data_IF_715461600588
#
_entry.id   IF_715461600588
#
_cell.length_a   1.000
_cell.length_b   1.000
_cell.length_c   1.000
_cell.angle_alpha   90.00
_cell.angle_beta   90.00
_cell.angle_gamma   90.00
#
_symmetry.space_group_name_H-M   'P 1'
#
loop_
_entity.id
_entity.type
_entity.pdbx_description
1 polymer ?
#
# COMPACT_ATOMS: atom_id res chain seq x y z
N UNK A 1 18.83 -5.03 14.05
CA UNK A 1 18.63 -6.04 12.50
C UNK A 1 17.97 -6.48 11.98
N UNK A 2 17.79 -7.68 13.07
CA UNK A 2 16.63 -8.82 12.58
C UNK A 2 14.97 -8.21 13.00
N UNK A 3 14.96 -7.74 13.66
CA UNK A 3 13.44 -6.81 13.61
C UNK A 3 12.99 -6.51 11.96
N UNK A 4 13.73 -5.10 11.45
CA UNK A 4 13.85 -4.59 9.86
C UNK A 4 13.60 -5.60 9.11
N UNK A 5 14.63 -6.50 9.13
CA UNK A 5 14.23 -8.08 8.03
C UNK A 5 13.11 -8.20 8.11
N UNK A 6 12.54 -8.82 9.58
CA UNK A 6 11.16 -9.35 9.94
C UNK A 6 9.99 -8.59 9.28
N UNK A 7 10.02 -7.27 9.45
CA UNK A 7 8.94 -6.18 8.95
C UNK A 7 9.11 -6.54 7.52
N UNK A 8 10.08 -6.22 6.74
CA UNK A 8 10.31 -5.87 5.23
C UNK A 8 9.50 -7.52 4.33
N UNK A 9 10.30 -8.27 5.13
CA UNK A 9 9.56 -9.64 4.73
C UNK A 9 7.94 -9.89 5.11
N UNK A 10 7.08 -8.97 5.31
CA UNK A 10 5.87 -9.08 5.48
C UNK A 10 5.58 -8.61 3.75
N UNK A 11 4.92 -9.38 2.89
CA UNK A 11 4.79 -8.77 1.45
C UNK A 11 3.87 -7.61 1.53
N UNK A 12 2.77 -7.19 2.79
CA UNK A 12 2.05 -6.20 2.36
C UNK A 12 2.89 -4.88 2.69
N UNK A 13 4.19 -4.95 3.60
CA UNK A 13 5.13 -3.86 3.64
C UNK A 13 5.78 -3.68 2.61
N UNK A 14 6.23 -5.02 1.78
CA UNK A 14 7.19 -5.22 1.12
C UNK A 14 6.80 -3.99 -0.33
N UNK A 15 5.49 -4.52 -0.42
CA UNK A 15 4.76 -3.84 -1.74
C UNK A 15 4.35 -2.44 -1.26
N UNK A 16 4.08 -1.95 -0.28
CA UNK A 16 4.16 -0.78 0.00
C UNK A 16 4.47 -0.03 -0.35
N UNK A 17 6.13 -0.57 0.17
CA UNK A 17 7.47 0.24 0.07
C UNK A 17 7.77 0.37 -0.86
N UNK A 18 7.70 -0.59 -2.31
CA UNK A 18 7.80 -0.83 -3.59
C UNK A 18 6.76 0.37 -4.26
N UNK A 19 5.70 0.38 -4.29
CA UNK A 19 4.64 1.28 -4.52
C UNK A 19 5.05 2.99 -4.35
N UNK A 20 5.34 2.68 -3.16
CA UNK A 20 5.86 4.01 -2.49
C UNK A 20 7.52 4.65 -3.20
N UNK A 21 8.18 4.15 -2.89
CA UNK A 21 9.09 4.09 -4.03
C UNK A 21 9.29 4.34 -5.48
N UNK A 22 7.83 3.70 -6.03
CA UNK A 22 7.91 4.50 -7.47
C UNK A 22 7.52 5.71 -7.36
N UNK A 23 6.19 5.92 -6.78
CA UNK A 23 5.89 7.05 -6.71
C UNK A 23 7.02 8.25 -6.43
N UNK A 24 7.54 8.17 -5.52
CA UNK A 24 9.31 9.14 -5.15
C UNK A 24 10.02 9.01 -6.74
N UNK A 25 9.98 8.53 -7.42
CA UNK A 25 10.78 7.99 -8.48
C UNK A 25 10.48 9.07 -9.76
N UNK A 26 9.04 8.78 -10.13
CA UNK A 26 8.25 9.51 -10.40
C UNK A 26 8.27 11.09 -10.25
N UNK A 27 8.09 11.63 -8.69
CA UNK A 27 8.70 12.89 -8.36
C UNK A 27 10.04 13.30 -8.80
N UNK A 28 11.14 12.28 -8.55
CA UNK A 28 12.21 12.59 -8.81
C UNK A 28 12.54 12.67 -10.60
N UNK A 29 11.91 12.15 -11.07
CA UNK A 29 11.76 12.17 -12.63
C UNK A 29 11.43 13.67 -13.15
N UNK A 30 10.41 14.25 -12.31
CA UNK A 30 9.97 15.94 -12.85
C UNK A 30 10.93 16.41 -12.17
N UNK A 31 11.52 16.21 -11.15
CA UNK A 31 12.45 17.44 -10.84
C UNK A 31 13.42 17.66 -11.68
N UNK A 32 13.87 16.21 -11.92
CA UNK A 32 15.19 16.20 -13.10
C UNK A 32 14.98 17.09 -14.44
N UNK A 33 13.87 16.11 -14.78
CA UNK A 33 13.23 17.29 -16.01
C UNK A 33 13.14 18.62 -16.17
N UNK A 34 12.77 19.57 -14.50
CA UNK A 34 12.74 20.37 -14.47
C UNK A 34 13.82 21.21 -14.75
N UNK A 35 15.04 20.65 -13.80
CA UNK A 35 16.53 21.32 -13.39
C UNK A 35 16.84 21.25 -15.44
N UNK A 36 17.00 20.23 -16.07
CA UNK A 36 17.26 19.66 -17.24
C UNK A 36 16.41 21.12 -18.30
N UNK A 37 15.50 21.42 -18.34
CA UNK A 37 14.74 22.71 -18.77
C UNK A 37 15.52 24.18 -18.26
N UNK A 38 15.43 23.78 -17.05
CA UNK A 38 15.78 25.27 -16.59
C UNK A 38 17.40 25.30 -17.12
N UNK A 39 17.86 24.52 -17.19
CA UNK A 39 19.30 24.94 -17.45
C UNK A 39 19.85 24.97 -19.13
N UNK A 40 18.85 25.60 -19.81
CA UNK A 40 18.59 25.85 -21.17
C UNK A 40 17.89 26.81 -21.50
N UNK A 41 18.60 28.08 -22.26
CA UNK A 41 17.45 29.23 -22.78
C UNK A 41 17.34 29.38 -23.74
N UNK A 42 17.41 28.13 -24.88
CA UNK A 42 16.69 28.03 -26.05
C UNK A 42 15.26 26.80 -25.85
N UNK A 43 14.36 27.17 -26.06
CA UNK A 43 13.07 26.58 -25.94
C UNK A 43 13.20 25.78 -26.59
N UNK A 44 13.40 25.31 -27.47
CA UNK A 44 13.63 23.74 -28.62
C UNK A 44 14.05 23.02 -27.96
N UNK A 45 15.05 23.50 -26.70
CA UNK A 45 16.09 22.18 -26.28
C UNK A 45 15.21 21.86 -24.35
N UNK A 46 14.15 22.86 -24.41
CA UNK A 46 13.71 22.53 -23.30
C UNK A 46 12.62 21.34 -23.38
N UNK A 47 12.09 20.95 -24.74
CA UNK A 47 10.88 20.13 -24.87
C UNK A 47 11.25 18.59 -24.84
N UNK A 48 12.14 18.21 -25.22
CA UNK A 48 12.67 16.67 -24.54
C UNK A 48 12.47 16.37 -23.28
N UNK A 49 13.30 17.56 -22.49
CA UNK A 49 13.16 17.39 -20.47
C UNK A 49 12.09 17.59 -20.21
N UNK A 50 11.10 18.37 -20.53
CA UNK A 50 9.64 18.24 -20.24
C UNK A 50 8.64 16.96 -20.56
N UNK A 51 9.07 16.56 -22.17
CA UNK A 51 8.44 15.28 -22.42
C UNK A 51 8.90 14.01 -21.28
N UNK A 52 10.27 13.86 -21.76
CA UNK A 52 10.41 12.82 -20.70
C UNK A 52 10.72 12.63 -19.47
N UNK A 53 10.48 14.00 -18.72
CA UNK A 53 10.59 14.27 -16.96
C UNK A 53 8.94 14.43 -17.01
N UNK A 54 8.29 15.56 -17.57
CA UNK A 54 7.10 15.90 -17.43
C UNK A 54 5.95 14.22 -17.29
N UNK A 55 5.98 14.28 -18.43
CA UNK A 55 4.92 13.15 -18.91
C UNK A 55 5.40 11.73 -18.38
N UNK A 56 6.25 11.33 -18.45
CA UNK A 56 6.69 10.19 -17.93
C UNK A 56 6.90 10.09 -16.03
N UNK A 57 7.29 11.48 -15.37
CA UNK A 57 6.71 11.44 -14.32
C UNK A 57 5.83 11.63 -13.69
N UNK A 58 4.63 12.40 -14.41
CA UNK A 58 3.17 12.60 -14.06
C UNK A 58 2.72 10.80 -14.01
N UNK A 59 2.77 10.13 -15.10
CA UNK A 59 2.19 9.03 -15.49
C UNK A 59 2.76 7.68 -14.32
N UNK A 60 3.75 7.86 -13.78
CA UNK A 60 4.23 6.64 -12.61
C UNK A 60 4.15 7.93 -11.70
N UNK A 61 3.49 8.68 -11.05
CA UNK A 61 3.14 9.18 -9.90
C UNK A 61 1.93 9.05 -10.00
N UNK A 62 1.19 9.02 -11.15
CA UNK A 62 -0.48 8.51 -11.34
C UNK A 62 -0.82 7.04 -11.07
N UNK A 63 -0.12 6.02 -11.31
CA UNK A 63 -0.13 4.70 -11.66
C UNK A 63 0.31 4.20 -10.86
N UNK A 64 1.74 4.92 -9.88
CA UNK A 64 1.94 4.07 -8.50
C UNK A 64 1.17 4.67 -7.58
N UNK A 65 0.62 5.93 -6.85
CA UNK A 65 -0.59 5.79 -6.35
C UNK A 65 -1.99 5.55 -6.55
N UNK A 66 -2.19 5.35 -7.90
CA UNK A 66 -3.42 4.43 -8.00
C UNK A 66 -3.22 2.99 -7.37
N UNK A 67 -2.00 2.19 -7.71
CA UNK A 67 -1.59 0.75 -7.46
C UNK A 67 -2.00 0.69 -5.81
N UNK A 68 -1.00 1.55 -5.29
CA UNK A 68 -0.91 1.90 -3.90
C UNK A 68 -2.29 1.86 -3.49
N UNK A 69 -3.24 3.09 -3.26
CA UNK A 69 -4.90 3.37 -2.82
C UNK A 69 -5.53 1.66 -3.12
N UNK A 70 -5.33 0.95 -4.36
CA UNK A 70 -6.08 -0.40 -4.27
C UNK A 70 -5.29 -1.23 -3.44
N UNK A 71 -4.17 -1.09 -3.39
CA UNK A 71 -3.21 -2.13 -2.56
C UNK A 71 -3.96 -1.66 -0.61
N UNK A 72 -3.62 -0.81 -0.75
CA UNK A 72 -3.75 -0.34 1.16
C UNK A 72 -5.79 -0.73 1.15
N UNK A 73 -7.09 -0.58 0.34
CA UNK A 73 -7.83 -0.43 0.33
C UNK A 73 -8.04 -2.26 0.53
N UNK A 74 -7.27 -3.43 -0.39
CA UNK A 74 -7.05 -4.37 -0.40
C UNK A 74 -6.85 -5.34 0.95
N UNK A 75 -5.56 -4.59 1.20
CA UNK A 75 -5.20 -4.99 2.47
C UNK A 75 -6.11 -5.06 3.79
N UNK A 76 -6.72 -3.63 3.82
CA UNK A 76 -7.56 -3.42 4.69
C UNK A 76 -8.75 -3.87 4.86
N UNK A 77 -9.01 -4.34 3.24
CA UNK A 77 -10.77 -5.12 3.43
C UNK A 77 -10.43 -6.68 3.74
N UNK A 78 -9.17 -6.97 3.24
CA UNK A 78 -8.58 -8.26 4.18
C UNK A 78 -8.29 -8.89 5.71
N UNK A 79 -8.31 -7.05 5.83
CA UNK A 79 -7.76 -7.57 7.58
C UNK A 79 -9.51 -7.25 8.50
N UNK A 80 -9.89 -6.41 8.52
CA UNK A 80 -11.36 -6.17 8.84
C UNK A 80 -12.09 -7.86 8.41
N UNK A 81 -12.12 -8.24 7.25
CA UNK A 81 -12.57 -9.84 7.06
C UNK A 81 -12.40 -10.86 7.62
N UNK A 82 -11.24 -10.71 8.17
CA UNK A 82 -9.95 -11.94 9.40
C UNK A 82 -10.71 -11.54 10.90
N UNK A 83 -10.77 -10.46 10.71
CA UNK A 83 -10.77 -9.79 12.05
C UNK A 83 -12.91 -10.14 12.58
N UNK A 84 -13.60 -9.97 11.58
CA UNK A 84 -15.04 -10.54 11.61
C UNK A 84 -14.94 -11.55 11.98
N UNK A 85 -14.57 -12.16 10.92
CA UNK A 85 -14.33 -13.99 10.62
C UNK A 85 -14.27 -14.43 12.12
N UNK A 86 -12.75 -13.83 13.12
CA UNK A 86 -12.81 -14.05 14.16
C UNK A 86 -13.85 -13.94 15.52
N UNK A 87 -14.26 -12.67 15.26
CA UNK A 87 -15.72 -12.50 16.58
C UNK A 87 -16.62 -13.88 16.07
N UNK A 88 -16.69 -14.08 14.68
CA UNK A 88 -17.95 -14.78 14.23
C UNK A 88 -17.34 -16.28 15.38
N UNK A 89 -16.36 -16.97 14.96
CA UNK A 89 -15.81 -17.96 15.41
C UNK A 89 -16.09 -17.96 17.10
N UNK A 90 -15.44 -16.76 17.29
CA UNK A 90 -15.60 -16.60 19.30
C UNK A 90 -16.54 -16.88 19.79
N UNK A 91 -18.13 -16.28 18.93
CA UNK A 91 -19.31 -16.27 19.37
C UNK A 91 -20.21 -17.67 19.14
N UNK A 92 -20.09 -18.04 17.68
CA UNK A 92 -20.39 -19.70 17.99
C UNK A 92 -19.76 -20.60 19.20
N UNK A 93 -18.33 -20.66 19.42
CA UNK A 93 -17.81 -20.90 20.82
C UNK A 93 -18.26 -21.05 21.97
N UNK A 94 -18.47 -19.83 22.18
CA UNK A 94 -19.35 -19.58 23.09
C UNK A 94 -21.04 -20.35 23.70
N UNK A 95 -21.37 -20.29 22.31
CA UNK A 95 -23.09 -20.85 21.91
C UNK A 95 -22.47 -22.12 21.95
N UNK A 96 -21.47 -22.62 21.80
CA UNK A 96 -21.44 -24.45 21.82
C UNK A 96 -21.24 -24.63 23.14
N UNK A 97 -20.78 -23.66 23.92
CA UNK A 97 -20.50 -24.15 25.46
C UNK A 97 -21.43 -23.89 26.25
N UNK A 98 -22.75 -23.21 25.46
CA UNK A 98 -23.50 -22.81 26.98
C UNK A 98 -24.54 -24.42 26.73
N UNK A 99 -24.82 -24.91 25.89
CA UNK A 99 -25.72 -26.04 26.65
C UNK A 99 -24.93 -27.12 27.50
N UNK A 100 -23.71 -26.73 27.80
CA UNK A 100 -23.22 -27.69 28.80
C UNK A 100 -23.61 -27.17 30.10
N UNK A 101 -23.63 -25.81 30.48
CA UNK A 101 -23.92 -25.08 31.55
C UNK A 101 -25.27 -25.37 32.27
N UNK A 102 -26.20 -25.93 30.78
CA UNK A 102 -27.29 -25.72 31.26
C UNK A 102 -27.92 -27.15 31.57
N UNK A 103 -26.73 -27.95 31.51
CA UNK A 103 -27.38 -30.06 31.50
C UNK A 103 -26.30 -30.40 33.16
N UNK A 104 -25.90 -29.43 34.40
CA UNK A 104 -25.80 -29.57 35.75
C UNK A 104 -27.17 -29.70 36.31
N UNK A 105 -27.60 -30.52 36.57
CA UNK A 105 -28.69 -30.63 37.76
C UNK A 105 -27.93 -30.51 39.04
N UNK A 106 -28.00 -29.31 39.68
CA UNK A 106 -27.92 -29.36 41.10
C UNK A 106 -28.55 -30.76 42.14
N UNK A 107 -27.11 -31.66 42.48
CA UNK A 107 -27.40 -32.30 43.53
C UNK A 107 -27.19 -31.37 44.35
#
# INVERSE_FOLDING_TARGET
>A
MSEIWRILRDPRVSTTLVLAAVVVGGFALLGQGYRGAAATLFVPYQVPFVVSGAIAGLALVGAGLALLSIHLERTEAAQERREIAALQRDVLRLLARAPEARRRPSR
#
